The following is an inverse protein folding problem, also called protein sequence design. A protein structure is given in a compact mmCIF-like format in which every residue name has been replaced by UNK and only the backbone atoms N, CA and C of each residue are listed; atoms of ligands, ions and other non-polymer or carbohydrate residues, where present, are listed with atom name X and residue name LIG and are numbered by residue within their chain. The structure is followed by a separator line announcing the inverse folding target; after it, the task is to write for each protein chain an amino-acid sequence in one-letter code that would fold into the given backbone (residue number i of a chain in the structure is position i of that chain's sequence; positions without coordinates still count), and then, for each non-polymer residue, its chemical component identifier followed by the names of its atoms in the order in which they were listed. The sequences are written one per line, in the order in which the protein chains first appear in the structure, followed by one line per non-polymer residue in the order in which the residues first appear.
data_IF_082465312458
#
_entry.id   IF_082465312458
#
_cell.length_a   1.000
_cell.length_b   1.000
_cell.length_c   1.000
_cell.angle_alpha   90.00
_cell.angle_beta   90.00
_cell.angle_gamma   90.00
#
_symmetry.space_group_name_H-M   'P 1'
#
loop_
_entity.id
_entity.type
_entity.pdbx_description
1 polymer ?
#
# COMPACT_ATOMS: atom_id res chain seq x y z
N UNK A 1 -20.90 -3.83 13.32
CA UNK A 1 -20.76 -2.47 12.49
C UNK A 1 -22.68 -2.17 12.77
N UNK A 2 -23.11 -1.39 13.53
CA UNK A 2 -24.52 -1.03 13.36
C UNK A 2 -24.46 0.67 12.94
N UNK A 3 -24.89 0.36 11.36
CA UNK A 3 -25.14 1.74 10.96
C UNK A 3 -26.31 2.00 11.27
N UNK A 4 -26.34 3.62 12.04
CA UNK A 4 -27.44 4.17 12.44
C UNK A 4 -27.79 4.92 10.92
N UNK A 5 -29.16 4.06 10.50
CA UNK A 5 -29.90 4.62 9.94
C UNK A 5 -30.67 5.75 10.59
N UNK A 6 -30.12 6.83 11.15
CA UNK A 6 -30.68 7.76 12.02
C UNK A 6 -31.82 9.00 11.27
N UNK A 7 -32.24 8.30 10.18
CA UNK A 7 -32.98 9.38 9.43
C UNK A 7 -34.24 9.93 10.11
N UNK A 8 -34.57 9.03 11.38
CA UNK A 8 -35.50 8.83 11.98
C UNK A 8 -35.50 10.26 13.07
N UNK A 9 -33.59 10.85 13.40
CA UNK A 9 -33.88 11.84 14.87
C UNK A 9 -33.69 13.19 14.07
N UNK A 10 -33.73 13.29 12.00
CA UNK A 10 -34.33 14.81 11.73
C UNK A 10 -35.08 15.63 12.34
N UNK A 11 -36.02 15.12 12.33
CA UNK A 11 -37.26 15.96 12.49
C UNK A 11 -36.57 16.73 13.71
N UNK A 12 -36.07 16.24 14.58
CA UNK A 12 -36.49 16.70 16.29
C UNK A 12 -34.79 17.47 16.09
N UNK A 13 -33.47 17.47 15.73
CA UNK A 13 -32.96 18.05 15.49
C UNK A 13 -32.94 19.93 15.39
N UNK A 14 -33.60 20.29 14.37
CA UNK A 14 -33.63 21.19 14.25
C UNK A 14 -35.22 22.11 14.84
N UNK A 15 -35.34 21.12 16.00
CA UNK A 15 -36.55 22.28 16.98
C UNK A 15 -35.75 22.98 17.50
N UNK A 16 -34.79 22.58 18.17
CA UNK A 16 -33.77 23.43 19.07
C UNK A 16 -33.09 24.51 18.56
N UNK A 17 -33.08 25.84 18.90
CA UNK A 17 -32.48 26.87 18.78
C UNK A 17 -31.06 26.40 18.37
N UNK A 18 -30.11 27.14 17.29
CA UNK A 18 -29.50 26.77 16.93
C UNK A 18 -28.02 27.53 17.72
N UNK A 19 -26.90 26.83 18.18
CA UNK A 19 -26.03 27.78 19.01
C UNK A 19 -24.51 28.17 18.10
N UNK A 20 -24.03 29.57 18.16
CA UNK A 20 -23.30 29.90 17.74
C UNK A 20 -21.98 29.02 17.45
N UNK A 21 -21.33 29.43 16.92
CA UNK A 21 -19.80 28.81 16.97
C UNK A 21 -18.99 29.96 16.03
N UNK A 22 -17.89 30.61 16.60
CA UNK A 22 -16.97 31.63 16.27
C UNK A 22 -15.50 30.83 15.83
N UNK A 23 -15.33 30.96 14.46
CA UNK A 23 -14.61 30.23 13.80
C UNK A 23 -13.62 31.11 13.37
N UNK A 24 -12.17 30.91 13.60
CA UNK A 24 -10.93 31.73 12.62
C UNK A 24 -10.35 33.07 13.32
N UNK A 25 -9.47 33.25 12.65
CA UNK A 25 -9.29 35.18 13.69
C UNK A 25 -10.13 36.18 12.91
N UNK A 26 -10.60 35.74 11.75
CA UNK A 26 -11.72 37.01 11.52
C UNK A 26 -13.24 36.62 12.12
N UNK A 27 -13.40 35.42 13.58
CA UNK A 27 -14.41 35.71 14.44
C UNK A 27 -15.61 35.25 13.50
N UNK A 28 -15.78 34.41 12.19
CA UNK A 28 -16.71 34.26 11.48
C UNK A 28 -18.14 33.31 11.72
N UNK A 29 -18.55 33.66 12.53
CA UNK A 29 -20.36 33.03 12.93
C UNK A 29 -21.05 31.51 12.21
N UNK A 30 -20.68 30.69 12.53
CA UNK A 30 -21.74 29.38 12.15
C UNK A 30 -22.83 29.52 13.22
N UNK A 31 -23.72 28.66 12.68
CA UNK A 31 -24.89 28.47 13.50
C UNK A 31 -25.12 26.75 13.41
N UNK A 32 -25.28 26.02 14.10
CA UNK A 32 -25.36 24.80 14.66
C UNK A 32 -26.14 24.38 15.47
N UNK A 33 -27.30 23.08 15.20
CA UNK A 33 -27.93 22.40 15.74
C UNK A 33 -27.86 21.79 17.11
N UNK A 34 -28.12 22.14 18.40
CA UNK A 34 -27.20 21.06 19.53
C UNK A 34 -27.38 19.60 19.58
N UNK A 35 -28.75 19.25 19.01
CA UNK A 35 -28.67 18.08 18.68
C UNK A 35 -27.93 17.01 17.76
N UNK A 36 -27.34 17.92 16.90
CA UNK A 36 -26.17 17.97 15.85
C UNK A 36 -24.93 16.97 17.01
N UNK A 37 -24.63 17.75 18.07
CA UNK A 37 -23.20 17.97 18.55
C UNK A 37 -23.31 17.30 19.64
N UNK A 38 -24.64 17.02 20.28
CA UNK A 38 -25.27 15.54 21.09
C UNK A 38 -24.59 14.49 20.58
N UNK A 39 -25.15 14.34 19.43
CA UNK A 39 -25.64 12.56 18.52
C UNK A 39 -23.87 12.66 18.30
N UNK A 40 -23.08 13.46 18.20
CA UNK A 40 -22.15 13.14 16.78
C UNK A 40 -21.17 12.36 17.75
N UNK A 41 -21.38 11.86 18.48
CA UNK A 41 -20.33 10.76 19.57
C UNK A 41 -19.08 10.95 20.17
N UNK A 42 -18.80 12.83 19.73
CA UNK A 42 -17.80 13.44 21.05
C UNK A 42 -17.90 13.51 22.21
N UNK A 43 -17.08 12.65 23.28
CA UNK A 43 -17.51 13.45 24.32
C UNK A 43 -17.37 14.51 24.90
N UNK A 44 -16.85 15.15 24.02
CA UNK A 44 -16.04 16.98 24.57
C UNK A 44 -17.22 18.05 23.96
N UNK A 45 -17.73 17.35 22.64
CA UNK A 45 -19.02 18.33 22.44
C UNK A 45 -19.88 18.01 23.08
N UNK A 46 -20.58 17.14 23.65
CA UNK A 46 -21.87 16.56 24.02
C UNK A 46 -21.26 16.98 25.04
N UNK A 47 -20.45 17.07 26.40
CA UNK A 47 -20.34 17.61 27.28
C UNK A 47 -20.51 19.12 27.11
N UNK A 48 -20.17 19.98 26.46
CA UNK A 48 -20.55 21.46 25.81
C UNK A 48 -21.58 21.71 25.85
N UNK A 49 -22.73 20.71 24.69
CA UNK A 49 -23.70 20.73 24.28
C UNK A 49 -24.81 20.23 25.71
N UNK A 50 -24.49 19.97 26.86
CA UNK A 50 -25.33 19.12 27.55
C UNK A 50 -26.28 20.12 28.73
N UNK A 51 -27.61 19.90 28.81
CA UNK A 51 -28.86 20.40 29.31
C UNK A 51 -28.66 21.58 30.16
N UNK A 52 -27.53 21.30 31.11
CA UNK A 52 -27.36 22.49 31.77
C UNK A 52 -26.35 24.13 31.26
N UNK A 53 -25.38 23.58 30.33
CA UNK A 53 -25.46 24.85 28.95
C UNK A 53 -26.40 25.65 28.46
N UNK A 54 -27.65 24.96 27.84
CA UNK A 54 -28.47 25.27 27.19
C UNK A 54 -29.40 25.87 28.81
N UNK A 55 -29.72 25.39 29.83
CA UNK A 55 -30.64 25.97 30.53
C UNK A 55 -30.43 27.17 31.33
N UNK A 56 -28.73 27.15 31.57
CA UNK A 56 -28.94 28.72 32.32
C UNK A 56 -28.09 29.61 31.73
N UNK A 57 -28.75 29.90 30.76
CA UNK A 57 -28.80 30.96 29.76
C UNK A 57 -28.07 31.80 29.78
N UNK A 58 -26.80 31.37 29.91
CA UNK A 58 -24.81 31.33 29.09
C UNK A 58 -24.92 30.67 28.04
N UNK A 59 -25.88 31.62 27.31
CA UNK A 59 -25.41 31.15 25.55
C UNK A 59 -24.21 31.67 25.25
N UNK A 60 -23.13 30.97 25.61
CA UNK A 60 -21.95 31.27 25.06
C UNK A 60 -21.82 30.48 23.89
N UNK A 61 -21.44 31.29 23.07
CA UNK A 61 -21.00 30.74 21.95
C UNK A 61 -19.99 29.44 21.67
N UNK A 62 -19.43 28.55 21.00
CA UNK A 62 -18.46 27.87 21.09
C UNK A 62 -16.97 28.74 19.89
N UNK A 63 -16.40 28.47 21.03
CA UNK A 63 -15.14 29.18 20.45
C UNK A 63 -14.28 28.02 19.71
N UNK A 64 -14.13 28.62 18.67
CA UNK A 64 -13.22 27.60 17.47
C UNK A 64 -12.27 28.40 16.84
N UNK A 65 -11.72 29.35 17.72
CA UNK A 65 -10.91 30.38 16.88
C UNK A 65 -9.54 30.23 16.63
N UNK A 66 -9.68 28.72 16.94
CA UNK A 66 -8.49 28.15 16.51
C UNK A 66 -8.11 27.38 15.56
N UNK A 67 -9.60 27.33 14.64
CA UNK A 67 -9.60 26.48 13.31
C UNK A 67 -10.28 27.32 12.31
N UNK A 68 -9.07 27.60 11.16
CA UNK A 68 -9.96 28.07 10.01
C UNK A 68 -11.64 27.41 9.64
N UNK A 69 -11.92 28.41 8.39
CA UNK A 69 -13.21 28.55 8.12
C UNK A 69 -13.43 26.80 7.51
N UNK A 70 -12.58 26.96 6.63
CA UNK A 70 -12.47 25.78 5.45
C UNK A 70 -12.75 24.06 6.19
N UNK A 71 -11.45 24.04 7.44
CA UNK A 71 -11.50 22.62 8.13
C UNK A 71 -12.87 22.99 9.25
N UNK A 72 -13.33 24.02 9.44
CA UNK A 72 -14.90 23.66 10.49
C UNK A 72 -16.08 23.89 9.75
N UNK A 73 -16.09 24.28 7.98
CA UNK A 73 -17.05 24.08 6.97
C UNK A 73 -17.15 22.58 6.60
N UNK A 74 -15.63 21.64 6.70
CA UNK A 74 -15.75 20.56 6.56
C UNK A 74 -16.10 19.16 7.63
N UNK A 75 -15.89 20.20 8.91
CA UNK A 75 -16.61 18.87 10.33
C UNK A 75 -18.05 19.72 10.57
N UNK A 76 -18.28 20.38 10.00
CA UNK A 76 -20.11 20.77 10.13
C UNK A 76 -20.99 20.41 9.04
N UNK A 77 -20.34 19.71 7.66
CA UNK A 77 -20.78 18.99 7.19
C UNK A 77 -20.48 17.92 7.27
N UNK A 78 -19.56 17.21 7.48
CA UNK A 78 -19.52 16.10 8.40
C UNK A 78 -20.25 15.77 9.44
N UNK A 79 -20.84 16.75 10.28
CA UNK A 79 -21.41 16.55 11.51
C UNK A 79 -23.20 16.46 11.29
N UNK A 80 -23.59 17.17 9.62
CA UNK A 80 -24.90 17.05 9.39
C UNK A 80 -25.04 15.91 8.60
N UNK A 81 -24.29 15.37 7.44
CA UNK A 81 -24.31 14.44 6.33
C UNK A 81 -23.92 13.24 6.55
N UNK A 82 -23.00 13.31 7.60
CA UNK A 82 -21.79 12.21 7.89
C UNK A 82 -20.66 12.09 7.15
N UNK A 83 -20.20 12.97 6.12
CA UNK A 83 -19.54 13.01 5.17
C UNK A 83 -19.25 14.45 4.73
N UNK A 84 -17.99 14.40 4.36
CA UNK A 84 -17.81 15.69 3.75
C UNK A 84 -16.76 16.29 2.47
N UNK A 85 -16.85 17.17 1.82
CA UNK A 85 -15.83 16.91 0.51
C UNK A 85 -14.43 18.03 0.59
N UNK A 86 -13.27 18.15 0.07
CA UNK A 86 -12.73 18.82 -0.19
C UNK A 86 -12.49 19.33 -1.55
N UNK A 87 -13.92 20.04 -2.26
CA UNK A 87 -13.96 20.88 -3.44
C UNK A 87 -12.25 21.67 -3.45
N UNK A 88 -12.17 21.67 -4.88
CA UNK A 88 -11.11 22.54 -5.00
C UNK A 88 -12.34 23.51 -5.51
N UNK A 89 -11.75 25.00 -4.47
CA UNK A 89 -13.36 25.63 -4.32
C UNK A 89 -12.36 27.08 -5.75
N UNK A 90 -11.52 26.81 -6.65
CA UNK A 90 -11.55 27.59 -7.63
C UNK A 90 -12.67 27.53 -8.68
N UNK A 91 -12.88 27.48 -8.42
CA UNK A 91 -14.56 27.38 -9.63
C UNK A 91 -15.87 28.33 -9.00
N UNK A 92 -15.28 29.03 -7.77
CA UNK A 92 -16.49 30.54 -7.76
C UNK A 92 -15.98 31.38 -8.91
N UNK A 93 -16.87 31.80 -10.03
CA UNK A 93 -15.96 32.07 -10.97
C UNK A 93 -17.07 32.43 -12.63
N UNK A 94 -17.41 30.87 -12.78
CA UNK A 94 -18.30 30.84 -13.83
C UNK A 94 -19.56 30.47 -13.68
N UNK A 95 -20.07 31.46 -14.64
CA UNK A 95 -22.00 31.79 -14.62
C UNK A 95 -22.74 30.88 -14.67
N UNK A 96 -23.57 30.31 -13.70
CA UNK A 96 -25.58 29.56 -14.17
C UNK A 96 -25.45 29.26 -15.74
N UNK A 97 -24.73 29.15 -16.86
CA UNK A 97 -25.60 28.74 -17.79
C UNK A 97 -26.56 27.35 -18.03
N UNK A 98 -27.91 27.36 -17.71
CA UNK A 98 -28.61 26.40 -18.16
C UNK A 98 -28.41 25.96 -19.48
N UNK A 99 -28.22 24.71 -19.14
CA UNK A 99 -28.17 24.20 -20.87
C UNK A 99 -29.03 22.39 -20.85
N UNK A 100 -29.92 22.83 -21.67
CA UNK A 100 -30.98 22.00 -22.00
C UNK A 100 -30.50 20.42 -22.39
N UNK A 101 -31.39 19.60 -22.01
CA UNK A 101 -31.62 18.02 -22.25
C UNK A 101 -30.85 17.26 -24.09
N UNK A 102 -30.74 16.25 -23.75
CA UNK A 102 -30.25 15.08 -25.25
C UNK A 102 -28.58 14.91 -25.15
N UNK A 103 -28.64 13.76 -24.36
CA UNK A 103 -28.20 12.41 -25.54
C UNK A 103 -27.91 11.28 -24.35
N UNK A 104 -28.54 10.14 -25.01
CA UNK A 104 -28.42 8.77 -25.08
C UNK A 104 -27.43 8.06 -24.37
N UNK A 105 -28.16 6.92 -23.33
CA UNK A 105 -27.66 5.71 -22.76
C UNK A 105 -26.64 4.81 -23.52
N UNK A 106 -25.83 4.34 -23.36
CA UNK A 106 -25.49 3.16 -23.75
C UNK A 106 -24.67 2.57 -22.31
N UNK A 107 -26.01 1.36 -21.95
CA UNK A 107 -25.26 0.48 -21.23
C UNK A 107 -24.26 -0.57 -21.62
N UNK A 108 -23.08 -0.77 -20.84
CA UNK A 108 -21.97 -1.41 -20.75
C UNK A 108 -21.76 -1.91 -18.97
N UNK A 109 -22.69 -3.89 -19.78
CA UNK A 109 -22.82 -4.50 -18.23
C UNK A 109 -21.17 -4.62 -17.45
N UNK A 110 -21.24 -4.42 -16.06
CA UNK A 110 -20.94 -5.05 -14.75
C UNK A 110 -20.82 -6.57 -14.71
N UNK A 111 -19.76 -7.30 -15.02
CA UNK A 111 -19.33 -8.54 -14.92
C UNK A 111 -18.88 -8.82 -12.66
N UNK A 112 -20.10 -8.69 -12.17
CA UNK A 112 -20.06 -8.52 -10.49
C UNK A 112 -19.07 -10.07 -10.53
N UNK A 113 -17.88 -10.08 -9.94
CA UNK A 113 -17.30 -11.18 -9.15
C UNK A 113 -17.39 -10.86 -7.84
N UNK A 114 -17.98 -11.98 -6.70
CA UNK A 114 -17.95 -11.62 -5.44
C UNK A 114 -16.75 -12.04 -5.14
N UNK A 115 -15.82 -11.94 -4.40
CA UNK A 115 -14.99 -12.46 -3.68
C UNK A 115 -15.26 -12.61 -1.97
N UNK A 116 -15.64 -13.25 -1.46
CA UNK A 116 -16.07 -13.34 0.00
C UNK A 116 -15.14 -12.87 0.89
N UNK A 117 -16.11 -11.99 1.91
CA UNK A 117 -14.89 -11.53 3.00
C UNK A 117 -14.80 -12.60 4.03
N UNK A 118 -13.55 -13.39 4.38
CA UNK A 118 -13.31 -13.47 5.25
C UNK A 118 -12.27 -13.16 6.19
N UNK A 119 -12.51 -12.38 7.83
CA UNK A 119 -11.78 -11.72 8.54
C UNK A 119 -10.54 -12.80 9.02
N UNK A 120 -9.39 -12.80 9.02
CA UNK A 120 -8.16 -13.22 9.34
C UNK A 120 -8.21 -12.95 11.19
N UNK A 121 -8.19 -14.10 11.91
CA UNK A 121 -7.59 -13.90 13.48
C UNK A 121 -6.52 -12.83 13.18
N UNK A 122 -6.67 -11.90 14.59
CA UNK A 122 -5.48 -10.97 15.07
C UNK A 122 -4.29 -11.66 15.51
N UNK A 123 -4.47 -13.16 16.18
CA UNK A 123 -3.28 -13.58 16.77
C UNK A 123 -2.24 -13.99 15.38
N UNK A 124 -2.77 -13.98 13.99
CA UNK A 124 -1.81 -14.71 13.48
C UNK A 124 -0.93 -13.48 12.41
N UNK A 125 -1.32 -12.36 12.38
CA UNK A 125 -0.70 -10.90 12.09
C UNK A 125 0.33 -10.73 12.34
N UNK A 126 1.02 -11.04 13.73
CA UNK A 126 1.88 -10.56 14.65
C UNK A 126 3.09 -11.07 14.32
N UNK A 127 3.54 -12.62 13.28
CA UNK A 127 4.55 -13.22 13.00
C UNK A 127 4.44 -13.06 11.52
N UNK A 128 3.58 -12.28 10.41
CA UNK A 128 4.03 -12.51 9.28
C UNK A 128 4.56 -10.58 8.92
N UNK A 129 4.02 -10.23 10.10
CA UNK A 129 4.99 -8.48 10.43
C UNK A 129 6.40 -8.39 10.69
N UNK A 130 7.33 -9.71 10.74
CA UNK A 130 8.39 -9.44 11.58
C UNK A 130 9.49 -10.11 10.00
N UNK A 131 9.06 -10.19 8.97
CA UNK A 131 9.72 -10.12 7.67
C UNK A 131 9.76 -9.17 6.86
N UNK A 132 8.61 -8.42 6.63
CA UNK A 132 8.16 -6.89 5.54
C UNK A 132 9.63 -6.30 5.90
N UNK A 133 9.67 -5.63 5.16
CA UNK A 133 10.66 -4.57 5.14
C UNK A 133 10.45 -3.50 5.52
N UNK A 134 9.03 -2.72 5.03
CA UNK A 134 7.84 -1.88 5.19
C UNK A 134 6.13 -2.38 5.07
N UNK A 135 5.60 -1.47 6.36
CA UNK A 135 3.91 -2.07 6.30
C UNK A 135 3.57 -1.07 5.06
N UNK A 136 3.26 -1.82 4.63
CA UNK A 136 2.05 -1.34 3.10
C UNK A 136 1.07 -0.09 3.69
N UNK A 137 0.82 0.72 2.98
CA UNK A 137 -0.35 1.68 3.48
C UNK A 137 -1.73 1.64 3.99
N UNK A 138 -1.91 0.30 3.05
CA UNK A 138 -3.38 0.03 2.68
C UNK A 138 -3.74 -0.69 4.43
N UNK A 139 -2.28 -1.05 5.07
CA UNK A 139 -2.29 -1.97 6.33
C UNK A 139 -1.70 -0.94 7.41
N UNK A 140 -1.78 0.30 7.48
CA UNK A 140 -1.72 1.50 8.41
C UNK A 140 -2.98 1.98 8.93
N UNK A 141 -4.22 0.86 8.42
CA UNK A 141 -5.57 1.34 8.86
C UNK A 141 -6.13 -0.18 9.37
N UNK A 142 -6.59 0.55 10.57
CA UNK A 142 -7.10 -1.29 11.26
C UNK A 142 -9.02 -1.05 10.56
N UNK A 143 -9.40 0.24 10.07
CA UNK A 143 -10.44 -0.01 9.65
C UNK A 143 -11.17 -0.35 8.38
N UNK A 144 -10.24 -0.57 7.49
CA UNK A 144 -9.76 -0.70 5.93
C UNK A 144 -10.59 1.03 5.57
N UNK A 145 -10.13 1.00 3.94
CA UNK A 145 -10.91 2.11 3.05
C UNK A 145 -12.01 1.95 3.19
N UNK A 146 -12.75 3.67 3.30
CA UNK A 146 -14.22 4.13 3.31
C UNK A 146 -14.63 3.41 1.58
N UNK A 147 -15.85 3.22 1.74
CA UNK A 147 -16.43 2.63 0.35
C UNK A 147 -16.72 4.08 -0.44
N UNK A 148 -15.88 3.61 -2.01
CA UNK A 148 -15.60 4.76 -2.81
C UNK A 148 -17.37 4.67 -3.52
N UNK A 149 -18.08 5.94 -2.73
CA UNK A 149 -19.52 6.90 -2.72
C UNK A 149 -20.75 5.82 -1.40
N UNK A 150 -20.97 6.32 -0.64
CA UNK A 150 -22.31 6.61 -0.44
C UNK A 150 -23.35 7.52 -1.46
N UNK A 151 -23.96 6.90 -2.81
CA UNK A 151 -25.17 7.30 -3.15
C UNK A 151 -25.81 8.03 -2.35
N UNK A 152 -25.93 9.24 -2.03
CA UNK A 152 -26.94 9.97 -1.16
C UNK A 152 -28.29 10.73 -2.30
N UNK A 153 -29.20 10.29 -2.08
CA UNK A 153 -30.76 11.11 -2.73
C UNK A 153 -30.30 12.49 -3.74
N UNK A 154 -29.21 13.22 -3.60
CA UNK A 154 -28.82 14.29 -4.02
C UNK A 154 -27.88 14.30 -4.98
N UNK A 155 -27.68 13.47 -5.78
CA UNK A 155 -26.79 12.83 -7.10
C UNK A 155 -25.24 12.91 -6.75
N UNK A 156 -24.88 11.76 -7.11
CA UNK A 156 -23.46 11.20 -7.21
C UNK A 156 -22.50 12.55 -7.88
N UNK A 157 -21.76 13.24 -6.89
CA UNK A 157 -20.44 13.65 -6.84
C UNK A 157 -19.19 13.32 -6.43
N UNK A 158 -18.57 12.15 -7.31
CA UNK A 158 -17.06 12.74 -8.00
C UNK A 158 -16.87 12.50 -8.79
N UNK A 159 -16.07 13.96 -9.79
CA UNK A 159 -15.30 13.86 -10.68
C UNK A 159 -13.79 13.24 -9.72
N UNK A 160 -13.44 12.11 -10.17
CA UNK A 160 -11.88 11.68 -9.88
C UNK A 160 -11.23 12.62 -10.20
N UNK A 161 -10.18 12.98 -8.85
CA UNK A 161 -8.99 13.85 -9.07
C UNK A 161 -8.16 13.14 -10.09
N UNK A 162 -8.01 13.85 -11.30
CA UNK A 162 -7.08 13.56 -12.14
C UNK A 162 -5.81 13.46 -11.71
N UNK A 163 -4.90 12.57 -11.70
CA UNK A 163 -3.55 11.89 -11.18
C UNK A 163 -2.34 13.12 -10.84
N UNK A 164 -2.50 14.31 -11.75
CA UNK A 164 -2.13 15.52 -12.21
C UNK A 164 -2.46 16.68 -11.50
N UNK A 165 -3.52 16.86 -10.67
CA UNK A 165 -3.98 18.39 -9.77
C UNK A 165 -2.70 19.41 -9.24
N UNK A 166 -3.02 20.21 -9.22
CA UNK A 166 -2.19 21.31 -8.65
C UNK A 166 -3.06 21.35 -7.16
N UNK A 167 -4.08 21.15 -7.00
CA UNK A 167 -4.71 21.19 -5.70
C UNK A 167 -4.42 19.88 -4.55
N UNK A 168 -3.73 18.67 -5.36
CA UNK A 168 -3.75 17.46 -4.20
C UNK A 168 -2.72 17.68 -3.01
N UNK A 169 -2.12 18.18 -3.14
CA UNK A 169 -1.11 18.97 -1.94
C UNK A 169 -2.20 19.93 -1.01
N UNK A 170 -3.47 20.28 -1.33
CA UNK A 170 -3.87 21.15 -0.46
C UNK A 170 -5.25 19.80 0.14
N UNK A 171 -5.52 19.37 -0.78
CA UNK A 171 -6.43 18.18 -0.51
C UNK A 171 -5.72 17.94 1.02
N UNK A 172 -4.66 16.91 0.90
CA UNK A 172 -3.66 16.34 2.14
C UNK A 172 -3.59 17.23 3.18
N UNK A 173 -3.17 18.56 2.94
CA UNK A 173 -3.26 19.41 4.37
C UNK A 173 -4.79 19.39 5.06
N UNK A 174 -5.86 19.54 3.81
CA UNK A 174 -7.08 19.74 4.83
C UNK A 174 -7.56 18.09 5.23
N UNK A 175 -7.00 17.37 4.44
CA UNK A 175 -7.41 16.11 5.65
C UNK A 175 -6.49 15.73 6.74
N UNK A 176 -5.44 16.48 6.74
CA UNK A 176 -4.96 16.68 8.07
C UNK A 176 -5.28 17.64 9.13
N UNK A 177 -6.00 18.62 8.83
CA UNK A 177 -6.71 19.51 9.68
C UNK A 177 -7.66 19.01 10.34
N UNK A 178 -8.17 18.70 8.88
CA UNK A 178 -9.87 17.39 10.05
C UNK A 178 -9.66 16.32 10.76
N UNK A 179 -8.23 15.74 10.63
CA UNK A 179 -7.47 14.71 11.60
C UNK A 179 -7.24 15.71 12.96
N UNK A 180 -6.62 16.43 12.94
CA UNK A 180 -6.39 17.07 14.20
C UNK A 180 -7.60 17.76 14.90
N UNK A 181 -8.29 18.45 14.24
CA UNK A 181 -9.84 18.84 15.06
C UNK A 181 -10.52 17.72 15.09
N UNK A 182 -10.81 16.31 14.98
CA UNK A 182 -10.91 15.22 15.03
C UNK A 182 -10.50 14.75 16.21
N UNK A 183 -9.16 14.54 16.68
CA UNK A 183 -8.26 14.20 17.57
C UNK A 183 -8.35 15.14 18.71
N UNK A 184 -8.63 16.69 18.84
CA UNK A 184 -8.52 17.70 19.53
C UNK A 184 -10.08 17.22 20.50
N UNK A 185 -11.36 17.34 19.35
CA UNK A 185 -12.23 17.13 20.30
C UNK A 185 -12.78 15.58 19.95
N UNK A 186 -11.79 14.63 20.14
CA UNK A 186 -11.83 13.18 20.55
C UNK A 186 -13.23 12.54 19.74
N UNK A 187 -13.20 12.91 18.68
CA UNK A 187 -14.15 12.75 17.74
C UNK A 187 -14.06 11.51 16.51
N UNK A 188 -13.83 10.24 17.19
CA UNK A 188 -13.21 9.39 16.66
C UNK A 188 -13.60 8.73 15.65
N UNK A 189 -14.96 9.00 14.96
CA UNK A 189 -15.53 8.55 13.35
C UNK A 189 -14.92 9.29 12.19
N UNK A 190 -15.21 10.56 12.77
CA UNK A 190 -14.51 11.46 12.05
C UNK A 190 -12.97 11.77 11.76
N UNK A 191 -12.11 11.21 12.87
CA UNK A 191 -11.07 11.35 12.50
C UNK A 191 -10.19 10.05 11.82
N UNK A 192 -11.12 9.08 11.96
CA UNK A 192 -11.36 7.67 11.24
C UNK A 192 -11.29 8.09 9.93
N UNK A 193 -12.38 8.73 9.38
CA UNK A 193 -12.64 9.24 8.11
C UNK A 193 -11.62 9.98 7.27
N UNK A 194 -10.98 10.90 7.90
CA UNK A 194 -10.38 12.09 7.31
C UNK A 194 -8.60 10.45 7.44
N UNK A 195 -8.69 10.29 8.39
CA UNK A 195 -7.42 9.23 8.35
C UNK A 195 -7.18 8.46 6.82
N UNK A 196 -8.67 7.68 6.76
CA UNK A 196 -9.02 7.12 5.28
C UNK A 196 -8.74 7.86 4.29
N UNK A 197 -9.43 9.06 4.01
CA UNK A 197 -9.38 9.99 2.88
C UNK A 197 -8.20 10.33 2.55
N UNK A 198 -7.31 10.56 3.51
CA UNK A 198 -5.93 11.06 3.33
C UNK A 198 -5.05 9.35 3.27
N UNK A 199 -5.44 8.71 3.05
CA UNK A 199 -4.55 7.23 2.99
C UNK A 199 -5.08 6.85 1.69
N UNK A 200 -6.27 7.28 1.16
CA UNK A 200 -6.66 7.60 -0.57
C UNK A 200 -6.03 8.33 -1.34
N UNK A 201 -5.47 9.40 -0.85
CA UNK A 201 -5.25 10.27 -1.36
C UNK A 201 -4.18 9.66 -1.60
N UNK A 202 -3.18 9.14 -0.86
CA UNK A 202 -1.66 8.80 -0.60
C UNK A 202 -1.24 7.72 -1.59
N UNK A 203 -2.77 6.42 -1.53
CA UNK A 203 -2.52 5.97 -2.07
C UNK A 203 -2.57 5.93 -3.83
N UNK A 204 -3.21 7.18 -4.26
CA UNK A 204 -3.23 7.22 -5.54
C UNK A 204 -1.94 8.34 -6.36
N UNK A 205 -1.25 8.75 -5.21
CA UNK A 205 -0.17 9.56 -5.04
C UNK A 205 0.68 8.50 -5.53
N UNK A 206 1.39 7.98 -6.79
CA UNK A 206 2.35 7.07 -7.13
C UNK A 206 3.73 7.83 -7.39
N UNK A 207 3.32 9.31 -7.84
CA UNK A 207 4.45 9.99 -8.21
C UNK A 207 3.89 11.50 -7.63
N UNK A 208 4.92 11.55 -6.76
CA UNK A 208 4.66 12.74 -5.50
C UNK A 208 5.68 13.95 -6.37
N UNK A 209 4.49 15.01 -6.89
CA UNK A 209 5.25 16.75 -7.68
C UNK A 209 5.91 17.46 -6.14
N UNK A 210 6.75 17.79 -6.26
CA UNK A 210 6.83 19.48 -5.70
C UNK A 210 5.96 20.22 -5.27
N UNK A 211 4.54 20.54 -5.72
CA UNK A 211 3.57 21.02 -5.16
C UNK A 211 2.77 20.20 -4.39
N UNK A 212 2.49 19.02 -4.19
CA UNK A 212 1.95 17.86 -3.75
C UNK A 212 2.79 17.83 -2.23
N UNK A 213 4.32 17.48 -2.41
CA UNK A 213 4.56 17.29 -1.48
C UNK A 213 5.24 18.57 -0.22
N UNK A 214 4.94 19.37 -1.19
CA UNK A 214 4.73 21.31 -0.25
C UNK A 214 3.33 20.88 1.21
N UNK A 215 2.40 20.43 -0.05
CA UNK A 215 1.42 20.46 0.96
C UNK A 215 1.15 19.55 1.53
N UNK A 216 1.79 18.45 1.59
CA UNK A 216 1.78 17.31 2.50
C UNK A 216 2.94 17.43 3.71
N UNK A 217 3.84 18.22 3.41
CA UNK A 217 5.14 18.64 4.73
C UNK A 217 4.16 19.48 5.56
N UNK A 218 2.82 20.37 5.05
CA UNK A 218 2.44 21.03 6.08
C UNK A 218 1.58 20.55 6.52
N UNK A 219 1.02 19.27 5.82
CA UNK A 219 0.31 18.59 7.12
C UNK A 219 0.67 17.70 7.71
N UNK A 220 2.09 17.05 7.84
CA UNK A 220 3.02 16.45 8.23
C UNK A 220 3.33 17.29 9.12
N UNK A 221 3.86 18.58 8.90
CA UNK A 221 3.75 19.52 10.99
C UNK A 221 3.13 19.80 11.36
N UNK A 222 1.89 20.05 10.93
CA UNK A 222 0.28 20.17 11.64
C UNK A 222 0.27 18.73 12.56
N UNK A 223 0.07 17.90 11.51
CA UNK A 223 -0.33 16.30 12.70
C UNK A 223 0.99 16.68 13.90
N UNK A 224 2.15 16.22 13.33
CA UNK A 224 2.91 16.72 14.69
C UNK A 224 3.31 17.39 15.87
N UNK A 225 2.72 18.55 15.38
CA UNK A 225 2.26 19.61 16.14
C UNK A 225 1.25 19.65 17.12
N UNK A 226 -0.03 18.70 16.70
CA UNK A 226 -1.04 18.22 16.96
C UNK A 226 -0.95 16.87 17.91
N UNK A 227 -0.01 15.67 17.69
CA UNK A 227 0.00 14.79 18.33
C UNK A 227 1.80 14.46 18.66
N UNK A 228 1.58 15.37 19.97
CA UNK A 228 3.04 14.89 21.06
C UNK A 228 3.52 13.39 21.54
N UNK A 229 4.20 12.83 20.95
CA UNK A 229 4.66 11.29 21.71
C UNK A 229 4.06 10.82 22.75
N UNK A 230 3.42 11.72 24.23
CA UNK A 230 3.21 10.93 24.77
C UNK A 230 2.02 9.74 24.64
N UNK A 231 1.48 10.03 23.38
CA UNK A 231 0.81 8.65 22.72
C UNK A 231 1.55 7.79 21.57
N UNK A 232 1.78 6.68 21.99
CA UNK A 232 3.13 6.14 21.37
C UNK A 232 2.52 5.01 19.73
N UNK A 233 1.65 6.06 19.56
CA UNK A 233 1.12 4.59 18.32
C UNK A 233 -0.11 6.05 17.67
N UNK A 234 0.38 7.42 17.08
CA UNK A 234 -0.89 8.08 16.46
C UNK A 234 -1.29 7.56 14.91
N UNK A 235 -2.15 6.91 14.77
CA UNK A 235 -2.09 6.61 13.22
C UNK A 235 -1.73 7.61 12.26
N UNK A 236 -1.84 8.82 12.42
CA UNK A 236 -1.91 9.61 11.36
C UNK A 236 -0.23 9.77 11.15
N UNK A 237 0.13 10.06 12.37
CA UNK A 237 2.20 9.94 12.35
C UNK A 237 2.63 8.52 11.53
N UNK A 238 2.00 7.32 12.06
CA UNK A 238 2.23 6.13 11.26
C UNK A 238 2.49 6.43 9.91
N UNK A 239 0.79 6.65 9.46
CA UNK A 239 0.91 6.72 7.87
C UNK A 239 1.30 7.70 7.34
N UNK A 240 1.69 8.53 7.59
CA UNK A 240 2.77 9.55 7.18
C UNK A 240 4.12 9.12 7.03
N UNK A 241 4.87 8.83 8.30
CA UNK A 241 6.07 8.44 8.02
C UNK A 241 6.32 7.22 7.22
N UNK A 242 5.42 6.36 6.81
CA UNK A 242 5.07 5.44 6.19
C UNK A 242 5.31 5.17 4.78
N UNK A 243 4.26 6.42 4.68
CA UNK A 243 4.12 7.01 3.32
C UNK A 243 5.45 7.98 2.43
N UNK A 244 6.40 8.28 3.54
CA UNK A 244 7.51 8.94 3.12
C UNK A 244 8.88 8.03 3.20
N UNK A 245 8.94 7.31 4.29
CA UNK A 245 9.42 6.16 4.17
C UNK A 245 9.39 5.18 3.02
N UNK A 246 8.50 4.82 2.50
CA UNK A 246 8.12 4.43 1.31
C UNK A 246 8.47 4.77 -0.45
N UNK A 247 8.21 6.20 -0.07
CA UNK A 247 8.88 6.76 -1.26
C UNK A 247 9.77 8.04 -1.52
N UNK A 248 10.47 7.42 -0.36
CA UNK A 248 11.71 7.55 0.08
C UNK A 248 12.89 8.69 -1.73
N UNK A 249 13.10 7.80 -1.88
CA UNK A 249 13.94 7.55 -3.08
C UNK A 249 13.06 7.96 -4.64
N UNK A 250 12.34 8.46 -4.12
CA UNK A 250 11.31 9.05 -5.46
C UNK A 250 10.77 10.37 -5.27
N UNK A 251 10.74 10.96 -3.91
CA UNK A 251 10.65 12.24 -3.18
C UNK A 251 11.26 13.70 -3.67
N UNK A 252 10.72 14.64 -4.31
CA UNK A 252 11.27 15.40 -5.05
C UNK A 252 12.22 16.05 -3.76
N UNK A 253 13.72 16.49 -4.67
CA UNK A 253 15.19 16.31 -3.81
C UNK A 253 14.93 17.78 -2.67
N UNK A 254 14.34 18.73 -3.34
CA UNK A 254 14.65 20.18 -2.53
C UNK A 254 13.34 20.30 -1.38
N UNK A 255 12.45 19.76 -1.62
CA UNK A 255 11.35 19.77 -0.82
C UNK A 255 11.28 18.97 0.40
N UNK A 256 11.96 17.77 0.23
CA UNK A 256 12.31 16.57 0.92
C UNK A 256 13.77 17.18 1.89
N UNK A 257 14.64 17.72 1.20
CA UNK A 257 15.59 18.38 1.77
C UNK A 257 15.22 19.16 2.88
N UNK A 258 14.29 20.34 2.65
CA UNK A 258 13.91 21.50 3.87
C UNK A 258 13.42 20.43 4.65
N UNK A 259 12.58 19.62 4.76
CA UNK A 259 11.71 18.54 6.01
C UNK A 259 12.69 17.36 6.61
N UNK A 260 13.74 17.36 5.92
CA UNK A 260 15.09 16.54 6.76
C UNK A 260 15.85 17.39 7.49
N UNK A 261 15.91 19.12 7.23
CA UNK A 261 16.58 19.67 7.88
C UNK A 261 15.85 20.55 8.66
N UNK A 262 15.00 20.40 9.37
CA UNK A 262 13.67 20.67 10.24
C UNK A 262 13.97 19.61 11.49
N UNK A 263 13.95 18.37 10.92
CA UNK A 263 14.50 17.45 12.09
C UNK A 263 13.19 16.84 12.79
N UNK A 264 13.52 16.59 14.09
CA UNK A 264 12.24 16.76 14.74
C UNK A 264 11.69 15.28 14.77
N UNK A 265 10.42 15.08 15.77
CA UNK A 265 10.24 13.57 15.12
C UNK A 265 9.79 12.39 14.57
N UNK A 266 9.04 13.62 13.52
CA UNK A 266 9.12 12.42 12.36
C UNK A 266 9.84 12.31 11.58
N UNK A 267 11.01 12.51 11.37
CA UNK A 267 12.87 12.46 10.90
C UNK A 267 12.98 11.02 12.16
N UNK A 268 12.68 10.80 13.09
CA UNK A 268 13.13 9.99 14.04
C UNK A 268 12.34 8.71 13.22
N UNK A 269 11.10 8.95 13.23
CA UNK A 269 10.09 8.43 12.72
C UNK A 269 10.19 7.57 11.20
N UNK A 270 10.77 8.17 10.53
CA UNK A 270 10.82 7.88 8.98
C UNK A 270 12.60 7.16 8.89
N UNK A 271 13.52 7.60 10.08
CA UNK A 271 14.62 7.00 10.12
C UNK A 271 14.96 5.83 10.34
N UNK A 272 13.87 5.37 11.64
CA UNK A 272 13.49 4.14 12.14
C UNK A 272 13.48 3.07 11.34
N UNK A 273 12.35 3.55 9.97
CA UNK A 273 11.30 2.79 9.73
C UNK A 273 12.36 2.56 8.24
N UNK A 274 13.27 3.19 7.47
CA UNK A 274 14.37 3.50 6.55
C UNK A 274 15.47 2.44 7.43
N UNK A 275 15.85 2.69 8.85
CA UNK A 275 16.81 1.76 9.28
C UNK A 275 16.31 0.42 9.29
N UNK A 276 14.81 0.03 9.61
CA UNK A 276 14.82 -1.37 9.44
C UNK A 276 14.43 -2.27 8.40
N UNK A 277 13.96 -0.73 7.17
CA UNK A 277 13.97 -1.84 5.83
C UNK A 277 15.36 -1.99 5.37
N UNK A 278 16.91 -1.30 5.77
CA UNK A 278 17.75 -1.64 5.46
C UNK A 278 18.07 -2.68 6.31
N UNK A 279 18.39 -3.04 7.45
CA UNK A 279 18.51 -4.11 7.92
C UNK A 279 17.61 -5.74 7.40
N UNK A 280 16.65 -5.45 6.66
CA UNK A 280 15.72 -6.36 6.50
C UNK A 280 16.50 -6.83 5.08
N UNK A 281 16.55 -5.88 4.55
CA UNK A 281 17.24 -5.82 3.49
C UNK A 281 18.68 -6.66 2.84
N UNK A 282 19.75 -6.02 3.75
CA UNK A 282 20.80 -6.77 4.48
C UNK A 282 20.82 -8.12 4.17
N UNK A 283 20.13 -8.49 5.08
CA UNK A 283 20.36 -9.91 5.47
C UNK A 283 19.57 -10.80 4.52
N UNK A 284 18.65 -10.18 3.54
CA UNK A 284 18.43 -10.99 2.59
C UNK A 284 19.35 -10.69 1.36
N UNK A 285 20.09 -9.83 1.04
CA UNK A 285 21.33 -9.93 0.41
C UNK A 285 22.25 -10.96 0.90
N UNK A 286 22.77 -10.89 1.86
CA UNK A 286 23.79 -11.87 2.30
C UNK A 286 23.37 -13.07 1.88
N UNK A 287 21.76 -13.14 2.63
CA UNK A 287 21.66 -15.31 1.82
C UNK A 287 21.42 -15.07 0.67
N UNK A 288 21.25 -14.23 -0.28
CA UNK A 288 21.37 -14.46 -1.68
C UNK A 288 23.17 -14.79 -2.03
N UNK A 289 23.79 -13.69 -1.52
CA UNK A 289 25.17 -13.89 -1.69
C UNK A 289 26.19 -14.90 -1.22
N UNK A 290 25.36 -15.81 -0.50
CA UNK A 290 25.89 -17.09 0.43
C UNK A 290 25.50 -18.66 -1.12
N UNK A 291 24.07 -18.45 -1.68
CA UNK A 291 23.77 -19.11 -2.23
C UNK A 291 24.29 -19.08 -3.46
N UNK A 292 24.47 -17.78 -4.05
CA UNK A 292 25.55 -17.57 -5.06
C UNK A 292 26.77 -18.20 -5.24
N UNK A 293 27.49 -18.24 -4.15
CA UNK A 293 28.50 -19.11 -3.58
C UNK A 293 28.40 -20.41 -3.85
N UNK A 294 27.67 -20.92 -3.13
CA UNK A 294 27.11 -22.42 -3.29
C UNK A 294 26.97 -22.55 -4.51
N UNK A 295 26.27 -21.83 -5.32
CA UNK A 295 25.97 -22.54 -6.94
C UNK A 295 27.53 -22.24 -7.35
N UNK A 296 28.29 -21.41 -7.31
CA UNK A 296 29.71 -21.17 -7.82
C UNK A 296 30.36 -22.29 -8.00
N UNK A 297 30.77 -22.78 -6.80
CA UNK A 297 31.21 -24.04 -6.00
C UNK A 297 30.42 -25.28 -6.65
N UNK A 298 29.56 -25.50 -6.66
CA UNK A 298 28.45 -26.41 -7.66
C UNK A 298 28.93 -26.77 -9.14
N UNK A 299 29.41 -25.64 -9.73
CA UNK A 299 29.41 -25.60 -10.88
C UNK A 299 30.50 -25.78 -11.22
N UNK A 300 31.83 -25.32 -10.47
CA UNK A 300 33.26 -25.39 -10.14
C UNK A 300 33.61 -27.51 -10.17
N UNK A 301 32.45 -27.74 -8.95
CA UNK A 301 32.80 -29.03 -9.23
C UNK A 301 32.11 -30.02 -9.82
N UNK A 302 31.31 -29.38 -10.80
CA UNK A 302 30.56 -30.40 -11.92
C UNK A 302 31.62 -30.26 -12.70
N UNK A 303 32.43 -28.87 -13.34
CA UNK A 303 33.24 -28.55 -14.57
C UNK A 303 34.08 -29.68 -13.95
N UNK A 304 34.73 -29.87 -12.86
CA UNK A 304 36.14 -30.62 -12.75
C UNK A 304 35.72 -31.90 -13.17
N UNK A 305 34.35 -32.56 -12.69
CA UNK A 305 33.79 -34.02 -12.75
C UNK A 305 33.40 -34.28 -14.10
N UNK A 306 33.33 -33.04 -14.77
CA UNK A 306 33.53 -33.67 -16.36
C UNK A 306 34.36 -33.75 -17.31
N UNK A 307 35.52 -32.81 -16.94
CA UNK A 307 36.69 -32.84 -17.00
C UNK A 307 37.52 -34.37 -16.79
N UNK A 308 37.32 -35.05 -15.53
CA UNK A 308 37.16 -36.20 -15.04
C UNK A 308 36.87 -37.15 -16.11
N UNK A 309 35.78 -37.25 -16.40
CA UNK A 309 35.10 -38.36 -17.02
C UNK A 309 35.40 -37.69 -18.83
N UNK A 310 35.52 -37.00 -19.41
CA UNK A 310 36.29 -37.08 -20.33
C UNK A 310 38.04 -37.72 -20.81
N UNK A 311 38.81 -37.38 -19.38
CA UNK A 311 39.44 -38.06 -19.33
C UNK A 311 39.51 -39.66 -19.51
N UNK A 312 38.96 -40.16 -18.82
CA UNK A 312 38.09 -41.29 -18.74
C UNK A 312 37.71 -42.05 -19.96
N UNK A 313 36.34 -41.51 -20.39
CA UNK A 313 36.50 -42.28 -21.89
C UNK A 313 37.64 -41.89 -22.88
N UNK A 314 38.71 -40.79 -22.77
CA UNK A 314 39.65 -41.03 -23.92
C UNK A 314 40.46 -41.97 -23.85
N UNK A 315 40.75 -42.37 -22.40
CA UNK A 315 42.05 -43.56 -22.05
C UNK A 315 40.87 -44.88 -22.37
N UNK A 316 39.52 -44.89 -21.92
CA UNK A 316 38.99 -45.87 -22.75
C UNK A 316 38.63 -45.83 -24.17
N UNK A 317 38.93 -45.14 -24.80
CA UNK A 317 38.90 -44.66 -26.38
C UNK A 317 40.39 -45.58 -27.21
N UNK A 318 41.15 -45.11 -26.32
CA UNK A 318 42.47 -45.32 -26.59
C UNK A 318 42.62 -46.77 -26.48
N UNK A 319 42.11 -47.45 -25.09
CA UNK A 319 42.56 -48.89 -25.08
C UNK A 319 41.49 -49.67 -26.16
N UNK A 320 40.26 -49.50 -26.29
CA UNK A 320 39.37 -49.68 -27.42
C UNK A 320 40.27 -50.00 -28.38
N UNK A 321 41.02 -48.96 -28.78
CA UNK A 321 42.16 -49.09 -30.30
C UNK A 321 42.84 -49.99 -30.10
N UNK A 322 43.19 -49.85 -28.86
CA UNK A 322 44.82 -50.96 -29.01
C UNK A 322 43.94 -52.87 -28.90
N UNK A 323 42.82 -52.81 -28.27
CA UNK A 323 42.71 -53.74 -28.38
C UNK A 323 42.11 -54.39 -29.98
N UNK A 324 41.38 -53.51 -30.60
CA UNK A 324 41.00 -53.84 -32.20
C UNK A 324 42.63 -53.96 -33.15
N UNK A 325 43.55 -53.10 -32.48
CA UNK A 325 44.66 -53.50 -33.68
C UNK A 325 45.35 -54.45 -33.16
N UNK A 326 45.36 -54.96 -32.04
CA UNK A 326 45.60 -56.58 -31.51
C UNK A 326 44.74 -57.46 -32.27
N UNK A 327 43.25 -57.63 -32.41
CA UNK A 327 42.60 -58.83 -33.05
C UNK A 327 42.87 -58.34 -34.35
N UNK A 328 43.82 -57.02 -35.42
CA UNK A 328 43.34 -56.82 -36.59
C UNK A 328 44.89 -58.30 -36.64
N UNK A 329 45.71 -57.95 -36.24
CA UNK A 329 47.10 -58.86 -36.19
C UNK A 329 46.79 -60.05 -35.87
N UNK A 330 45.85 -60.32 -34.87
CA UNK A 330 45.38 -61.84 -35.09
C UNK A 330 44.76 -62.57 -35.84
N UNK A 331 43.67 -61.86 -36.66
CA UNK A 331 43.09 -62.19 -37.99
C UNK A 331 43.98 -62.56 -38.84
N UNK A 332 45.31 -61.78 -39.52
CA UNK A 332 46.14 -61.77 -40.18
C UNK A 332 47.11 -62.86 -40.37
N UNK A 333 47.06 -63.09 -38.85
CA UNK A 333 47.93 -64.51 -38.37
C UNK A 333 47.18 -66.12 -38.53
N UNK A 334 45.82 -65.89 -38.51
CA UNK A 334 44.74 -66.91 -39.27
C UNK A 334 44.63 -66.95 -40.53
N UNK A 335 44.42 -66.33 -41.23
CA UNK A 335 44.41 -66.30 -42.78
C UNK A 335 45.96 -66.58 -43.30
N UNK A 336 46.98 -66.34 -42.75
CA UNK A 336 48.30 -66.98 -43.23
C UNK A 336 48.43 -68.08 -43.04
N UNK A 337 48.08 -68.31 -41.65
CA UNK A 337 47.93 -70.60 -41.42
C UNK A 337 47.04 -70.92 -41.95
N UNK A 338 45.84 -70.28 -42.52
CA UNK A 338 45.11 -70.97 -43.63
C UNK A 338 45.21 -71.25 -44.92
N UNK A 339 46.20 -70.33 -45.66
CA UNK A 339 46.49 -70.78 -46.94
C UNK A 339 47.84 -71.52 -46.56
N UNK A 340 48.03 -72.11 -45.62
CA UNK A 340 49.17 -73.25 -45.61
C UNK A 340 48.78 -74.77 -45.16
N UNK A 341 47.65 -74.73 -45.13
CA UNK A 341 47.13 -76.02 -45.37
C UNK A 341 46.41 -76.40 -46.62
N UNK A 342 47.22 -77.07 -47.26
CA UNK A 342 46.17 -77.63 -48.86
C UNK A 342 45.93 -78.57 -48.27
N UNK A 343 44.41 -79.12 -48.74
CA UNK A 343 43.73 -80.54 -48.42
C UNK A 343 43.85 -81.50 -49.03
N UNK A 344 44.21 -82.60 -48.04
CA UNK A 344 44.85 -83.83 -48.31
C UNK A 344 42.88 -84.75 -48.67
N UNK A 345 43.28 -85.48 -49.42
CA UNK A 345 42.32 -85.97 -50.24
C UNK A 345 42.75 -87.48 -49.94
N UNK A 346 41.54 -87.71 -49.13
CA UNK A 346 41.12 -89.50 -48.67
C UNK A 346 40.59 -89.91 -49.88
N UNK A 347 41.28 -90.80 -50.84
CA UNK A 347 40.56 -91.78 -51.75
C UNK A 347 40.43 -93.24 -50.44
N UNK A 348 39.09 -93.52 -50.53
CA UNK A 348 38.43 -94.67 -50.24
C UNK A 348 38.44 -95.52 -51.49
N UNK A 349 39.05 -96.53 -51.31
CA UNK A 349 38.67 -97.53 -52.18
C UNK A 349 37.54 -98.92 -51.67
N UNK A 350 36.30 -99.62 -51.82
CA UNK A 350 35.94 -100.62 -51.94
C UNK A 350 36.35 -102.13 -51.52
N UNK A 351 36.15 -103.02 -50.29
CA UNK A 351 35.43 -104.21 -50.87
C UNK A 351 34.90 -104.98 -49.91
N UNK A 352 33.76 -105.52 -50.53
CA UNK A 352 33.34 -106.72 -49.86
C UNK A 352 33.25 -107.42 -48.69
N UNK A 353 32.46 -108.26 -47.73
CA UNK A 353 31.44 -109.13 -48.53
C UNK A 353 30.17 -109.36 -48.05
N UNK A 354 29.06 -109.87 -48.58
CA UNK A 354 28.27 -110.96 -48.33
C UNK A 354 28.94 -111.90 -47.99
#
# INVERSE_FOLDING_TARGET
MASRTNFHQFPSTFKDCPIQVIVGPQKTVYYVHPGVLSSCGSPVLKARVNDQWIKNGTSGAIDWTEFDEETVECALSYLYIEDYDVRDRTFVGAQIEERNDNDQIAQAAFLSTKAGSSVPDSKILNEALSERPLTPLSRCLQVGLPAETMQTAAAAFMKEPSACDEGLGDIALMHGKLYCFAHQFLFSRLENLALQRLTQLLLKCDTPTDPFFLGLADAIRLVYGATPKSKPNDPARELLSQYVALKYTILPESSMRALIAEGGDFMIDVTCKLARRISISGTSTQSLEGLIDELEMSVSRLEQHTENQACLLKRAEEEILEWESWNRGISAKHKKAKRMVAPFEFSTTLEHSA
#
